data_IF_360951514093
#
_entry.id   IF_360951514093
#
_cell.length_a   1.000
_cell.length_b   1.000
_cell.length_c   1.000
_cell.angle_alpha   90.00
_cell.angle_beta   90.00
_cell.angle_gamma   90.00
#
_symmetry.space_group_name_H-M   'P 1'
#
loop_
_entity.id
_entity.type
_entity.pdbx_description
1 polymer ?
#
# COMPACT_ATOMS: atom_id res chain seq x y z
N UNK A 1 -18.35 -15.38 8.63
CA UNK A 1 -17.65 -15.58 10.26
C UNK A 1 -16.89 -16.45 9.47
N UNK A 2 -17.13 -17.95 9.84
CA UNK A 2 -16.00 -18.58 9.32
C UNK A 2 -14.67 -18.06 8.01
N UNK A 3 -15.14 -17.94 7.31
CA UNK A 3 -14.52 -17.63 5.80
C UNK A 3 -13.44 -16.56 6.00
N UNK A 4 -14.31 -15.32 6.99
CA UNK A 4 -13.50 -14.20 6.90
C UNK A 4 -12.14 -14.49 7.84
N UNK A 5 -12.30 -15.43 9.07
CA UNK A 5 -11.39 -15.76 9.58
C UNK A 5 -10.27 -16.35 9.00
N UNK A 6 -10.98 -17.47 8.26
CA UNK A 6 -9.59 -18.03 7.29
C UNK A 6 -8.79 -17.32 6.24
N UNK A 7 -9.81 -15.91 5.62
CA UNK A 7 -8.83 -15.12 4.96
C UNK A 7 -8.32 -14.10 5.68
N UNK A 8 -8.25 -13.41 7.03
CA UNK A 8 -7.12 -13.22 7.67
C UNK A 8 -6.19 -14.20 8.19
N UNK A 9 -6.06 -15.23 8.61
CA UNK A 9 -5.21 -16.45 8.66
C UNK A 9 -4.19 -16.59 7.52
N UNK A 10 -5.00 -16.69 5.87
CA UNK A 10 -4.35 -16.98 4.96
C UNK A 10 -3.48 -15.40 4.08
N UNK A 11 -3.66 -14.48 5.16
CA UNK A 11 -3.17 -13.01 4.68
C UNK A 11 -3.67 -12.89 3.32
N UNK A 12 -4.90 -13.34 2.72
CA UNK A 12 -5.41 -12.87 1.41
C UNK A 12 -6.02 -11.50 1.69
N UNK A 13 -5.70 -10.96 0.71
CA UNK A 13 -6.20 -9.34 0.39
C UNK A 13 -7.59 -9.28 0.54
N UNK A 14 -7.91 -8.25 1.47
CA UNK A 14 -9.63 -8.33 1.86
C UNK A 14 -10.11 -7.50 0.89
N UNK A 15 -11.13 -8.20 0.57
CA UNK A 15 -12.45 -8.24 -1.00
C UNK A 15 -12.14 -6.76 -1.03
N UNK A 16 -12.43 -5.92 -0.04
CA UNK A 16 -12.77 -4.16 -0.20
C UNK A 16 -11.87 -3.66 -0.90
N UNK A 17 -10.47 -4.01 -1.16
CA UNK A 17 -9.16 -3.34 -1.87
C UNK A 17 -9.33 -3.59 -3.04
N UNK A 18 -9.03 -3.14 -4.04
CA UNK A 18 -8.54 -3.69 -5.48
C UNK A 18 -6.92 -3.15 -5.33
N UNK A 19 -5.87 -4.16 -5.51
CA UNK A 19 -4.89 -3.53 -5.40
C UNK A 19 -3.91 -2.58 -6.70
N UNK A 20 -4.77 -3.40 -7.67
CA UNK A 20 -4.74 -2.80 -8.83
C UNK A 20 -4.88 -1.54 -9.15
N UNK A 21 -5.94 -1.00 -8.58
CA UNK A 21 -6.37 0.93 -8.12
C UNK A 21 -5.39 1.29 -7.64
N UNK A 22 -5.24 0.57 -6.22
CA UNK A 22 -4.54 1.35 -5.37
C UNK A 22 -3.07 1.43 -5.92
N UNK A 23 -2.44 0.55 -6.74
CA UNK A 23 -1.02 0.56 -7.25
C UNK A 23 -1.06 1.44 -8.61
N UNK A 24 -2.11 1.81 -9.04
CA UNK A 24 -2.19 3.26 -10.38
C UNK A 24 -2.09 4.15 -9.60
N UNK A 25 -2.91 4.67 -8.40
CA UNK A 25 -3.37 5.83 -7.98
C UNK A 25 -1.73 6.03 -6.83
N UNK A 26 -1.04 5.36 -6.81
CA UNK A 26 0.21 5.20 -5.76
C UNK A 26 1.43 5.95 -7.37
N UNK A 27 0.86 5.25 -8.35
CA UNK A 27 2.18 5.33 -9.63
C UNK A 27 1.47 7.02 -10.68
N UNK A 28 0.61 7.61 -10.23
CA UNK A 28 0.07 8.95 -10.42
C UNK A 28 0.58 9.91 -9.64
N UNK A 29 0.91 9.75 -8.35
CA UNK A 29 1.73 10.67 -7.55
C UNK A 29 3.36 11.11 -8.21
N UNK A 30 3.47 12.37 -8.19
CA UNK A 30 4.95 12.82 -8.94
C UNK A 30 5.83 12.29 -8.12
N UNK A 31 7.26 11.68 -9.11
CA UNK A 31 8.29 11.02 -8.33
C UNK A 31 8.29 9.84 -8.18
N UNK A 32 7.24 9.12 -8.20
CA UNK A 32 6.90 7.82 -8.35
C UNK A 32 7.14 6.98 -9.49
N UNK A 33 7.72 6.27 -9.98
CA UNK A 33 7.92 4.98 -11.26
C UNK A 33 7.38 3.82 -11.43
N UNK A 34 7.00 3.41 -10.00
CA UNK A 34 6.53 1.98 -9.86
C UNK A 34 6.34 1.53 -8.59
N UNK A 35 5.21 0.85 -8.35
CA UNK A 35 5.11 -0.01 -7.17
C UNK A 35 5.35 -1.66 -7.54
N UNK A 36 5.74 -2.44 -6.59
CA UNK A 36 6.19 -3.78 -6.51
C UNK A 36 6.14 -4.29 -5.06
N UNK A 37 5.88 -5.65 -5.48
CA UNK A 37 5.74 -6.23 -3.87
C UNK A 37 4.36 -5.53 -3.13
N UNK A 38 3.56 -5.35 -3.55
CA UNK A 38 2.55 -5.16 -3.15
C UNK A 38 1.42 -5.78 -1.83
N UNK A 39 1.57 -5.78 -0.97
CA UNK A 39 1.12 -6.60 0.35
C UNK A 39 -0.17 -5.84 0.73
N UNK A 40 -1.18 -6.42 0.76
CA UNK A 40 -2.31 -5.87 1.68
C UNK A 40 -2.53 -7.08 2.06
N UNK A 41 -3.29 -6.95 3.33
CA UNK A 41 -3.74 -7.89 4.22
C UNK A 41 -4.79 -7.23 5.81
N UNK A 42 -5.33 -8.41 6.25
CA UNK A 42 -6.37 -7.93 7.18
C UNK A 42 -5.20 -8.87 9.05
N UNK A 43 -5.15 -7.93 9.93
CA UNK A 43 -5.18 -8.81 11.27
C UNK A 43 -6.54 -9.20 11.98
N UNK A 44 -7.16 -7.97 11.79
CA UNK A 44 -8.63 -8.51 12.69
C UNK A 44 -9.33 -7.33 11.67
N UNK A 45 -10.89 -7.66 11.71
CA UNK A 45 -11.99 -7.11 10.89
C UNK A 45 -11.59 -5.63 11.01
N UNK A 46 -11.76 -4.78 10.14
CA UNK A 46 -11.29 -3.40 9.72
C UNK A 46 -10.22 -3.03 10.05
N UNK A 47 -8.86 -3.71 10.65
CA UNK A 47 -7.78 -3.26 10.57
C UNK A 47 -6.92 -3.79 9.44
N UNK A 48 -6.78 -3.23 8.69
CA UNK A 48 -6.15 -3.33 7.20
C UNK A 48 -4.28 -3.23 7.53
N UNK A 49 -3.41 -3.50 6.91
CA UNK A 49 -2.17 -3.38 6.77
C UNK A 49 -1.43 -3.41 5.93
N UNK A 50 -1.03 -2.71 4.88
CA UNK A 50 -0.21 -2.37 3.72
C UNK A 50 1.77 -2.43 3.62
N UNK A 51 2.43 -3.59 3.12
CA UNK A 51 3.43 -3.68 2.86
C UNK A 51 3.91 -3.52 1.12
N UNK A 52 4.70 -2.78 1.11
CA UNK A 52 5.41 -2.36 -0.26
C UNK A 52 6.27 -1.98 -0.94
N UNK A 53 6.86 -1.62 -2.10
CA UNK A 53 8.25 -1.03 -2.40
C UNK A 53 7.90 0.11 -3.15
N UNK A 54 8.31 1.34 -3.30
CA UNK A 54 8.09 2.05 -4.33
C UNK A 54 9.29 2.42 -4.89
N UNK A 55 9.40 2.61 -6.49
CA UNK A 55 10.33 2.51 -7.04
C UNK A 55 10.29 4.40 -7.28
N UNK A 56 11.25 5.18 -6.86
CA UNK A 56 11.03 7.02 -6.85
C UNK A 56 12.53 6.85 -8.17
N UNK A 57 12.07 8.41 -8.35
CA UNK A 57 13.32 8.88 -9.55
C UNK A 57 14.42 9.24 -8.68
N UNK A 58 15.51 8.94 -8.98
CA UNK A 58 16.97 9.20 -8.20
C UNK A 58 16.90 10.65 -7.54
N UNK A 59 16.60 11.71 -8.15
CA UNK A 59 16.93 12.69 -7.64
C UNK A 59 15.67 13.20 -6.08
N UNK A 60 15.14 12.24 -6.67
CA UNK A 60 13.59 12.58 -5.94
C UNK A 60 13.90 12.79 -4.22
N UNK A 61 13.42 13.81 -3.88
CA UNK A 61 13.32 13.87 -2.08
C UNK A 61 12.55 12.71 -1.68
N UNK A 62 12.91 11.63 -0.88
CA UNK A 62 12.69 10.41 -0.17
C UNK A 62 11.38 10.44 0.47
N UNK A 63 11.87 11.47 1.82
CA UNK A 63 10.84 11.64 2.48
C UNK A 63 9.42 12.04 2.14
N UNK A 64 9.70 13.28 1.21
CA UNK A 64 8.46 13.79 0.82
C UNK A 64 7.50 13.21 0.15
N UNK A 65 7.78 12.63 -1.02
CA UNK A 65 7.02 11.39 -1.97
C UNK A 65 6.66 10.46 -0.68
N UNK A 66 7.10 9.80 0.47
CA UNK A 66 6.35 8.80 1.10
C UNK A 66 5.10 9.63 1.75
N UNK A 67 5.54 10.60 2.48
CA UNK A 67 4.33 11.23 3.20
C UNK A 67 3.51 11.58 1.75
N UNK A 68 4.03 11.79 0.85
CA UNK A 68 2.17 11.67 -0.21
C UNK A 68 1.98 10.69 -0.17
N UNK A 69 2.62 9.71 -0.89
CA UNK A 69 1.99 7.96 -0.55
C UNK A 69 0.96 7.90 0.56
N UNK A 70 1.72 7.94 2.06
CA UNK A 70 1.02 7.82 3.30
C UNK A 70 -0.15 8.05 3.03
N UNK A 71 -0.65 9.40 2.85
CA UNK A 71 -1.48 10.19 2.77
C UNK A 71 -2.38 10.38 1.80
N UNK A 72 -1.95 9.60 0.72
CA UNK A 72 -2.94 9.02 0.09
C UNK A 72 -3.57 7.39 0.12
N UNK A 73 -2.61 6.90 0.45
CA UNK A 73 -3.36 4.92 1.02
C UNK A 73 -4.29 5.44 2.44
N UNK A 74 -3.74 6.11 3.27
CA UNK A 74 -5.08 6.43 4.35
C UNK A 74 -6.10 7.65 4.16
N UNK A 75 -6.15 8.04 2.92
CA UNK A 75 -7.00 8.79 2.52
C UNK A 75 -8.02 8.40 1.46
N UNK A 76 -7.83 7.18 0.73
CA UNK A 76 -8.29 6.36 -0.54
C UNK A 76 -8.94 5.69 0.14
N UNK A 77 -8.12 4.74 0.89
CA UNK A 77 -7.99 3.19 1.06
C UNK A 77 -7.88 2.56 2.80
N UNK A 78 -8.04 3.82 3.50
CA UNK A 78 -8.25 4.19 5.29
C UNK A 78 -7.34 2.51 5.47
N UNK A 79 -6.10 2.67 5.49
CA UNK A 79 -5.27 1.95 5.34
C UNK A 79 -4.15 3.11 5.95
N UNK A 80 -4.05 2.91 7.87
CA UNK A 80 -2.92 3.28 8.52
C UNK A 80 -1.77 3.03 8.63
N UNK A 81 -1.34 1.75 9.03
CA UNK A 81 -0.48 1.01 8.90
C UNK A 81 0.11 0.07 7.92
N UNK A 82 0.95 0.97 7.55
CA UNK A 82 1.52 1.14 6.29
C UNK A 82 3.28 1.37 6.40
N UNK A 83 3.68 0.29 5.49
CA UNK A 83 5.14 0.14 5.99
C UNK A 83 5.97 0.30 3.99
N UNK A 84 6.49 1.26 4.01
CA UNK A 84 6.70 1.51 2.82
C UNK A 84 8.51 1.28 2.29
N UNK A 85 9.54 0.60 2.03
CA UNK A 85 10.23 0.79 0.87
C UNK A 85 10.62 1.76 0.04
N UNK A 86 11.17 2.84 -0.04
CA UNK A 86 11.86 3.53 -1.05
C UNK A 86 13.06 2.89 -1.65
N UNK A 87 13.04 2.58 -2.98
CA UNK A 87 14.02 2.46 -3.76
C UNK A 87 14.42 3.67 -4.82
N UNK A 88 15.77 3.49 -5.22
CA UNK A 88 16.01 4.66 -6.38
C UNK A 88 16.86 3.86 -7.67
N UNK A 89 16.69 2.06 -7.72
CA UNK A 89 17.26 1.69 -8.92
C UNK A 89 16.75 0.27 -8.78
#
# INVERSE_FOLDING_TARGET
>A
MLRNILEVLMESTPREIDPTMLEKGVCEIEEVVAVHELHIWAITVGKLLLACHVKIRPEAEADMVLDKIIDYIKREHNISHVTIQIERQ
#
